data_IF_278658408358
#
_entry.id   IF_278658408358
#
_cell.length_a   1.000
_cell.length_b   1.000
_cell.length_c   1.000
_cell.angle_alpha   90.00
_cell.angle_beta   90.00
_cell.angle_gamma   90.00
#
_symmetry.space_group_name_H-M   'P 1'
#
loop_
_entity.id
_entity.type
_entity.pdbx_description
1 polymer ?
#
# COMPACT_ATOMS: atom_id res chain seq x y z
N UNK A 1 -8.48 -20.36 -16.61
CA UNK A 1 -8.23 -21.06 -17.32
C UNK A 1 -8.39 -22.69 -17.81
N UNK A 2 -8.64 -23.23 -16.70
CA UNK A 2 -9.82 -24.40 -17.00
C UNK A 2 -10.77 -24.45 -17.79
N UNK A 3 -11.40 -23.28 -18.37
CA UNK A 3 -12.36 -23.01 -18.81
C UNK A 3 -11.96 -22.49 -20.57
N UNK A 4 -10.84 -22.05 -20.41
CA UNK A 4 -10.09 -21.57 -22.16
C UNK A 4 -9.07 -22.06 -22.14
N UNK A 5 -8.69 -22.41 -23.25
CA UNK A 5 -7.13 -23.00 -23.54
C UNK A 5 -5.96 -22.34 -24.04
N UNK A 6 -6.57 -21.11 -23.67
CA UNK A 6 -5.24 -20.20 -24.52
C UNK A 6 -5.00 -19.79 -23.37
N UNK A 7 -4.20 -18.31 -23.72
CA UNK A 7 -3.44 -17.51 -22.58
C UNK A 7 -4.64 -16.60 -21.84
N UNK A 8 -4.58 -16.05 -20.36
CA UNK A 8 -5.76 -15.51 -19.81
C UNK A 8 -4.48 -14.55 -19.27
N UNK A 9 -5.16 -13.11 -19.02
CA UNK A 9 -4.54 -11.96 -18.59
C UNK A 9 -5.62 -11.38 -17.77
N UNK A 10 -4.95 -10.80 -16.37
CA UNK A 10 -6.05 -10.26 -15.03
C UNK A 10 -5.19 -8.84 -15.30
N UNK A 11 -6.26 -7.93 -15.44
CA UNK A 11 -6.39 -6.73 -15.06
C UNK A 11 -6.08 -5.85 -14.08
N UNK A 12 -4.75 -5.87 -13.02
CA UNK A 12 -4.87 -5.28 -11.98
C UNK A 12 -4.28 -3.79 -11.52
N UNK A 13 -5.49 -3.12 -11.12
CA UNK A 13 -5.44 -1.38 -11.33
C UNK A 13 -3.76 -1.14 -9.70
N UNK A 14 -3.10 -1.87 -9.84
CA UNK A 14 -1.90 -0.90 -8.79
C UNK A 14 -0.98 -0.34 -9.45
N UNK A 15 -0.46 0.67 -9.03
CA UNK A 15 0.66 1.54 -9.20
C UNK A 15 1.36 1.78 -8.35
N UNK A 16 2.67 1.94 -8.86
CA UNK A 16 4.45 2.48 -8.10
C UNK A 16 4.48 2.99 -7.18
N UNK A 17 3.50 3.83 -7.44
CA UNK A 17 3.35 5.27 -6.67
C UNK A 17 2.60 4.59 -5.48
N UNK A 18 2.23 4.29 -5.12
CA UNK A 18 0.82 3.39 -4.21
C UNK A 18 1.63 3.32 -2.78
N UNK A 19 2.76 2.22 -2.70
CA UNK A 19 3.56 1.78 -2.11
C UNK A 19 5.08 1.12 -2.14
N UNK A 20 5.60 0.75 -1.79
CA UNK A 20 7.11 0.23 -2.17
C UNK A 20 7.34 -1.35 -2.32
N UNK A 21 6.02 -1.68 -1.79
CA UNK A 21 5.33 -3.49 -2.03
C UNK A 21 4.70 -3.34 -3.49
N UNK A 22 3.94 -2.58 -3.48
CA UNK A 22 3.44 -2.23 -5.27
C UNK A 22 4.91 -2.02 -6.45
N UNK A 23 5.24 -1.11 -5.60
CA UNK A 23 6.57 -0.91 -6.60
C UNK A 23 7.42 -2.31 -7.01
N UNK A 24 7.82 -3.10 -6.22
CA UNK A 24 8.41 -4.03 -6.49
C UNK A 24 7.85 -4.89 -6.77
N UNK A 25 6.80 -4.99 -6.72
CA UNK A 25 5.60 -6.24 -7.42
C UNK A 25 5.99 -5.70 -8.95
N UNK A 26 6.14 -4.93 -9.42
CA UNK A 26 6.16 -4.03 -11.33
C UNK A 26 7.49 -4.03 -10.87
N UNK A 27 8.67 -3.64 -10.73
CA UNK A 27 9.45 -3.43 -11.19
C UNK A 27 11.07 -3.85 -10.93
N UNK A 28 10.48 -5.04 -10.16
CA UNK A 28 11.42 -6.01 -9.71
C UNK A 28 11.57 -7.14 -10.96
N UNK A 29 12.64 -6.95 -11.34
CA UNK A 29 13.22 -8.11 -13.05
C UNK A 29 13.65 -9.43 -12.69
N UNK A 30 14.02 -9.83 -11.39
CA UNK A 30 15.01 -10.74 -11.05
C UNK A 30 13.97 -12.11 -10.52
N UNK A 31 13.09 -11.92 -10.52
CA UNK A 31 12.31 -12.97 -9.64
C UNK A 31 10.83 -13.37 -10.55
N UNK A 32 10.89 -12.34 -11.59
CA UNK A 32 9.31 -12.62 -12.34
C UNK A 32 9.54 -13.23 -13.53
N UNK A 33 8.65 -13.78 -14.34
CA UNK A 33 8.41 -13.98 -15.79
C UNK A 33 7.44 -13.30 -15.82
N UNK A 34 7.63 -12.52 -17.19
CA UNK A 34 6.49 -11.31 -17.73
C UNK A 34 6.22 -12.00 -19.18
N UNK A 35 5.25 -11.46 -19.93
CA UNK A 35 4.61 -11.73 -21.24
C UNK A 35 5.58 -10.90 -22.47
N UNK A 36 6.29 -11.49 -23.29
CA UNK A 36 7.23 -10.64 -24.17
C UNK A 36 7.59 -9.97 -23.43
N UNK A 37 8.67 -10.04 -22.28
CA UNK A 37 9.48 -9.22 -22.13
C UNK A 37 8.87 -7.38 -21.74
N UNK A 38 7.26 -7.75 -21.30
CA UNK A 38 6.59 -6.02 -20.67
C UNK A 38 6.79 -6.17 -19.21
N UNK A 39 7.56 -5.12 -18.73
CA UNK A 39 7.96 -4.75 -17.45
C UNK A 39 6.47 -4.98 -16.42
N UNK A 40 5.29 -4.17 -17.04
CA UNK A 40 4.01 -4.03 -16.39
C UNK A 40 3.07 -5.37 -16.67
N UNK A 41 3.70 -6.48 -16.65
CA UNK A 41 3.03 -8.11 -16.56
C UNK A 41 3.95 -8.69 -16.16
N UNK A 42 2.91 -9.84 -15.03
CA UNK A 42 3.76 -10.72 -14.06
C UNK A 42 3.16 -12.26 -15.06
N UNK A 43 4.10 -13.14 -14.83
CA UNK A 43 3.22 -14.13 -14.74
C UNK A 43 2.53 -14.74 -13.42
N UNK A 44 1.72 -15.91 -13.25
CA UNK A 44 1.23 -16.00 -11.80
C UNK A 44 1.55 -17.61 -11.75
N UNK A 45 2.31 -17.32 -11.06
CA UNK A 45 2.68 -19.26 -10.32
C UNK A 45 1.97 -19.76 -9.40
N UNK A 46 1.60 -20.67 -9.53
CA UNK A 46 0.40 -21.51 -8.75
C UNK A 46 0.71 -22.56 -8.20
N UNK A 47 0.67 -23.07 -7.02
CA UNK A 47 0.93 -24.94 -6.68
C UNK A 47 1.94 -25.11 -8.23
N UNK A 48 3.13 -25.01 -8.71
CA UNK A 48 4.14 -25.87 -9.45
C UNK A 48 3.28 -26.27 -10.75
N UNK A 49 2.20 -25.48 -11.46
CA UNK A 49 1.60 -25.47 -12.36
C UNK A 49 2.15 -24.53 -13.13
N UNK A 50 2.27 -24.91 -14.48
CA UNK A 50 2.71 -23.42 -15.39
C UNK A 50 1.61 -23.07 -15.96
N UNK A 51 0.56 -23.07 -15.46
CA UNK A 51 -0.39 -22.03 -15.81
C UNK A 51 0.25 -20.62 -16.99
N UNK A 52 -0.81 -20.29 -18.09
CA UNK A 52 -0.24 -19.30 -19.01
C UNK A 52 -1.59 -18.11 -18.42
N UNK A 53 -1.42 -17.56 -16.80
CA UNK A 53 -2.05 -17.04 -16.65
C UNK A 53 -1.41 -15.83 -15.91
N UNK A 54 -1.45 -14.00 -16.25
CA UNK A 54 -0.99 -13.08 -16.37
C UNK A 54 -1.51 -12.15 -15.64
N UNK A 55 -1.04 -11.14 -15.00
CA UNK A 55 -1.37 -10.14 -14.65
C UNK A 55 -0.94 -9.54 -15.34
N UNK A 56 -1.44 -7.83 -15.67
CA UNK A 56 -1.25 -6.76 -16.12
C UNK A 56 -1.65 -5.71 -15.42
N UNK A 57 -0.95 -4.56 -15.76
CA UNK A 57 -0.91 -3.77 -14.84
C UNK A 57 -1.44 -2.22 -15.73
N UNK A 58 -2.38 -1.71 -16.23
CA UNK A 58 -2.68 -1.12 -16.92
C UNK A 58 -1.84 0.35 -16.41
N UNK A 59 -2.40 1.13 -15.45
CA UNK A 59 -1.78 2.29 -14.71
C UNK A 59 -0.97 2.36 -13.97
N UNK A 60 0.26 1.14 -14.07
CA UNK A 60 1.50 1.02 -12.74
C UNK A 60 2.47 2.49 -13.24
N UNK A 61 2.22 3.03 -13.94
CA UNK A 61 3.01 4.62 -13.69
C UNK A 61 2.01 5.99 -13.38
N UNK A 62 1.13 5.50 -13.31
CA UNK A 62 0.08 6.50 -12.93
C UNK A 62 0.30 6.91 -11.38
N UNK A 63 0.44 8.36 -11.65
CA UNK A 63 0.37 8.86 -10.00
C UNK A 63 -1.39 9.51 -10.04
N UNK A 64 -1.05 9.69 -8.12
CA UNK A 64 -2.78 9.82 -7.79
C UNK A 64 -3.31 11.23 -8.55
N UNK A 65 -2.67 12.18 -8.95
CA UNK A 65 -3.25 12.90 -9.62
C UNK A 65 -3.93 13.04 -11.02
N UNK A 66 -2.90 11.50 -11.40
CA UNK A 66 -3.66 11.46 -12.80
C UNK A 66 -4.76 10.36 -12.99
N UNK A 67 -5.26 9.71 -11.65
CA UNK A 67 -6.42 9.32 -11.30
C UNK A 67 -7.77 10.26 -10.87
N UNK A 68 -7.15 10.40 -10.27
CA UNK A 68 -8.41 12.02 -10.31
C UNK A 68 -8.63 12.70 -11.56
N UNK A 69 -7.96 13.33 -12.51
CA UNK A 69 -7.94 13.50 -13.69
C UNK A 69 -8.68 12.43 -14.18
N UNK A 70 -8.38 11.44 -14.54
CA UNK A 70 -9.03 10.57 -15.49
C UNK A 70 -10.42 10.82 -15.13
N UNK A 71 -10.60 10.31 -13.55
CA UNK A 71 -11.90 10.40 -12.75
C UNK A 71 -13.32 11.78 -13.62
N UNK A 72 -12.25 12.51 -13.33
CA UNK A 72 -13.13 13.81 -13.91
C UNK A 72 -13.19 14.38 -14.94
N UNK A 73 -12.22 13.57 -15.72
CA UNK A 73 -12.14 14.05 -17.75
C UNK A 73 -12.97 12.88 -18.34
N UNK A 74 -13.22 11.86 -17.61
CA UNK A 74 -14.25 10.79 -18.17
C UNK A 74 -15.12 10.74 -17.46
N UNK A 75 -16.06 10.97 -16.69
CA UNK A 75 -16.90 11.53 -15.53
C UNK A 75 -17.06 9.96 -15.15
N UNK A 76 -15.93 9.21 -14.52
CA UNK A 76 -16.23 7.95 -13.91
C UNK A 76 -17.00 7.92 -12.70
N UNK A 77 -17.65 7.06 -12.33
CA UNK A 77 -18.02 6.91 -11.32
C UNK A 77 -17.27 6.08 -10.02
N UNK A 78 -16.81 6.95 -8.95
CA UNK A 78 -16.03 6.33 -8.07
C UNK A 78 -16.47 6.01 -6.32
N UNK A 79 -15.82 5.73 -5.26
CA UNK A 79 -16.65 5.05 -4.23
C UNK A 79 -16.62 7.02 -3.21
N UNK A 80 -17.65 7.13 -3.31
CA UNK A 80 -17.96 8.36 -2.46
C UNK A 80 -17.23 8.64 -1.25
N UNK A 81 -16.90 7.44 -0.63
CA UNK A 81 -16.07 7.48 0.53
C UNK A 81 -14.60 8.44 0.56
N UNK A 82 -13.96 8.39 -0.53
CA UNK A 82 -13.23 9.49 -0.95
C UNK A 82 -13.19 11.10 -0.56
N UNK A 83 -14.59 11.35 -1.23
CA UNK A 83 -15.72 12.46 -1.18
C UNK A 83 -15.56 12.90 0.44
N UNK A 84 -15.97 12.61 1.23
CA UNK A 84 -16.16 12.10 2.52
C UNK A 84 -14.80 12.43 3.02
N UNK A 85 -14.03 11.42 3.03
CA UNK A 85 -12.28 11.93 3.36
C UNK A 85 -11.77 13.10 3.28
N UNK A 86 -11.83 13.54 2.25
CA UNK A 86 -11.66 15.04 1.82
C UNK A 86 -12.07 15.98 2.03
N UNK A 87 -13.74 16.20 2.32
CA UNK A 87 -14.13 16.66 3.17
C UNK A 87 -13.91 16.83 4.82
N UNK A 88 -12.91 15.46 5.18
CA UNK A 88 -12.58 15.46 6.66
C UNK A 88 -11.24 15.78 6.38
N UNK A 89 -10.55 16.68 5.47
CA UNK A 89 -9.18 16.97 5.83
C UNK A 89 -7.88 16.05 5.46
N UNK A 90 -8.39 15.23 4.51
CA UNK A 90 -7.38 14.43 4.20
C UNK A 90 -6.94 15.16 2.41
N UNK A 91 -6.01 14.88 2.73
CA UNK A 91 -5.49 15.30 0.94
C UNK A 91 -5.51 14.04 0.33
N UNK A 92 -5.59 13.90 -0.60
CA UNK A 92 -5.77 13.01 -2.32
C UNK A 92 -4.40 12.08 -1.83
N UNK A 93 -3.60 12.07 -1.36
CA UNK A 93 -2.68 11.22 -1.32
C UNK A 93 -2.52 10.78 -0.17
N UNK A 94 -3.21 11.14 0.92
CA UNK A 94 -3.47 10.16 2.24
C UNK A 94 -4.89 9.51 2.05
N UNK A 95 -6.00 9.34 1.36
CA UNK A 95 -6.81 8.84 0.79
C UNK A 95 -6.70 7.77 0.80
N UNK A 96 -6.87 6.99 1.41
CA UNK A 96 -6.44 5.02 1.49
C UNK A 96 -7.38 4.67 1.99
N UNK A 97 -8.19 3.50 1.25
CA UNK A 97 -8.84 2.43 1.27
C UNK A 97 -8.90 1.41 1.54
N UNK A 98 -8.72 1.13 2.73
CA UNK A 98 -8.12 -0.57 3.62
C UNK A 98 -8.76 -1.26 4.52
N UNK A 99 -8.39 -1.89 4.94
CA UNK A 99 -8.84 -2.92 6.05
C UNK A 99 -8.69 -1.87 7.54
N UNK A 100 -9.64 -2.08 8.48
CA UNK A 100 -9.70 -1.22 9.55
C UNK A 100 -8.58 -1.67 10.49
N UNK A 101 -8.27 -2.79 10.66
CA UNK A 101 -7.41 -3.64 11.29
C UNK A 101 -5.60 -3.94 10.96
N UNK A 102 -5.63 -3.44 9.65
CA UNK A 102 -4.08 -3.85 8.81
C UNK A 102 -2.79 -2.53 9.55
N UNK A 103 -1.95 -2.72 9.36
CA UNK A 103 -0.76 -2.05 9.49
C UNK A 103 -0.76 -0.72 8.96
N UNK A 104 -1.58 -0.48 8.03
CA UNK A 104 -1.49 0.38 6.67
C UNK A 104 -2.63 1.52 7.31
N UNK A 105 -3.13 0.87 8.23
CA UNK A 105 -4.77 1.40 8.36
C UNK A 105 -4.52 2.30 9.99
N UNK A 106 -3.63 2.01 10.56
CA UNK A 106 -3.17 2.23 12.41
C UNK A 106 -3.72 3.79 12.33
N UNK A 107 -3.01 4.61 11.31
CA UNK A 107 -3.13 6.37 11.43
C UNK A 107 -4.53 6.51 11.02
N UNK A 108 -5.55 5.51 10.15
CA UNK A 108 -6.42 6.17 10.04
C UNK A 108 -7.45 5.95 10.45
N UNK A 109 -7.41 5.23 11.98
CA UNK A 109 -8.60 4.78 12.65
C UNK A 109 -9.67 6.30 13.26
N UNK A 110 -9.25 7.23 13.77
CA UNK A 110 -9.52 8.09 13.76
C UNK A 110 -10.67 8.59 12.56
N UNK A 111 -10.22 8.70 11.40
CA UNK A 111 -10.78 9.03 10.27
C UNK A 111 -12.19 7.09 10.22
N UNK A 112 -11.88 6.19 9.95
CA UNK A 112 -13.05 5.03 10.44
C UNK A 112 -13.77 5.81 11.32
N UNK A 113 -13.49 5.99 12.57
CA UNK A 113 -14.00 6.48 13.32
C UNK A 113 -15.25 7.56 12.90
N UNK A 114 -14.57 8.69 12.11
CA UNK A 114 -15.67 9.65 11.85
C UNK A 114 -16.70 9.34 10.66
N UNK A 115 -16.16 9.08 10.34
CA UNK A 115 -17.00 8.64 8.53
C UNK A 115 -17.79 7.16 9.10
N UNK A 116 -17.88 6.35 9.91
CA UNK A 116 -18.47 5.18 9.99
C UNK A 116 -18.83 4.76 11.33
N UNK A 117 -19.03 5.94 12.09
CA UNK A 117 -19.78 6.11 13.47
C UNK A 117 -20.43 4.62 14.08
N UNK A 118 -21.19 4.26 13.71
CA UNK A 118 -22.20 2.72 13.79
C UNK A 118 -21.24 1.30 14.13
N UNK A 119 -20.78 1.37 12.80
CA UNK A 119 -18.87 0.13 12.48
C UNK A 119 -18.29 0.38 13.53
N UNK A 120 -18.19 1.46 13.87
CA UNK A 120 -16.96 1.72 14.74
C UNK A 120 -17.41 1.09 16.33
N UNK A 121 -19.10 1.59 16.60
CA UNK A 121 -19.29 0.79 18.13
C UNK A 121 -19.61 -0.55 18.00
N UNK A 122 -20.13 -1.29 16.71
CA UNK A 122 -19.77 -2.42 16.59
C UNK A 122 -18.46 -3.14 17.32
N UNK A 123 -17.36 -2.60 16.30
CA UNK A 123 -15.66 -2.83 16.26
C UNK A 123 -15.73 -2.95 17.63
N UNK A 124 -15.70 -1.82 18.22
CA UNK A 124 -15.12 -1.44 19.69
C UNK A 124 -16.04 -2.66 20.75
N UNK A 125 -17.12 -2.86 20.61
CA UNK A 125 -17.77 -4.49 21.52
C UNK A 125 -17.05 -5.86 20.98
N UNK A 126 -16.95 -5.46 19.72
CA UNK A 126 -15.62 -7.07 19.50
C UNK A 126 -14.53 -7.51 19.64
N UNK A 127 -13.46 -5.94 19.27
CA UNK A 127 -11.98 -6.29 19.44
C UNK A 127 -11.44 -5.26 20.96
N UNK A 128 -11.20 -6.37 21.26
CA UNK A 128 -10.36 -5.87 22.36
C UNK A 128 -8.84 -5.07 22.05
N UNK A 129 -8.57 -3.95 22.78
CA UNK A 129 -7.70 -2.40 22.35
C UNK A 129 -7.96 -2.11 21.12
N UNK A 130 -8.94 -2.03 20.23
CA UNK A 130 -8.88 -1.20 19.03
C UNK A 130 -9.26 0.91 19.57
N UNK A 131 -9.87 0.89 20.59
CA UNK A 131 -10.10 2.25 21.25
C UNK A 131 -8.69 2.67 21.68
N UNK A 132 -7.65 1.60 22.45
CA UNK A 132 -6.23 1.65 22.62
C UNK A 132 -5.37 2.06 21.42
N UNK A 133 -5.20 1.40 20.56
CA UNK A 133 -5.09 1.75 19.23
C UNK A 133 -5.73 2.79 18.60
N UNK A 134 -7.11 3.52 18.37
CA UNK A 134 -7.29 4.79 18.03
C UNK A 134 -6.70 5.57 18.99
N UNK A 135 -6.84 5.70 20.21
CA UNK A 135 -6.22 6.75 21.08
C UNK A 135 -4.41 7.14 20.78
N UNK A 136 -3.65 5.92 20.88
CA UNK A 136 -2.46 5.71 20.73
C UNK A 136 -1.61 5.56 19.13
N UNK A 137 -2.74 5.63 18.50
CA UNK A 137 -2.01 5.32 16.80
C UNK A 137 -1.05 6.19 16.11
N UNK A 138 -1.13 7.59 17.02
CA UNK A 138 -0.15 8.93 16.12
C UNK A 138 1.08 8.72 17.46
N UNK A 139 0.73 7.81 18.34
CA UNK A 139 1.96 8.01 19.35
C UNK A 139 3.47 7.31 19.55
N UNK A 140 4.07 7.24 19.26
CA UNK A 140 5.69 6.51 19.93
C UNK A 140 5.29 5.20 20.83
N UNK A 141 3.83 5.09 21.37
CA UNK A 141 3.73 3.93 21.95
C UNK A 141 2.67 2.67 20.70
N UNK A 142 2.77 2.96 20.22
CA UNK A 142 1.92 1.82 18.36
C UNK A 142 3.63 1.98 17.36
N UNK A 143 4.90 2.47 18.10
CA UNK A 143 6.01 2.69 17.11
C UNK A 143 5.89 3.36 15.90
N UNK A 144 5.06 4.29 15.96
CA UNK A 144 5.04 5.66 15.09
C UNK A 144 6.41 6.31 15.40
N UNK A 145 7.58 6.23 15.17
CA UNK A 145 8.83 7.13 15.84
C UNK A 145 8.88 8.37 14.17
N UNK A 146 8.95 8.90 14.52
CA UNK A 146 9.11 10.29 13.45
C UNK A 146 11.02 10.06 13.67
N UNK A 147 11.31 9.31 12.73
CA UNK A 147 12.96 9.62 12.48
C UNK A 147 12.94 10.67 11.34
N UNK A 148 13.55 11.93 12.39
CA UNK A 148 14.03 13.27 11.77
C UNK A 148 15.66 12.81 11.46
N UNK A 149 15.77 12.82 10.38
CA UNK A 149 17.12 12.64 9.32
C UNK A 149 17.73 14.02 9.96
N UNK A 150 19.50 13.97 10.37
CA UNK A 150 20.04 15.41 10.69
C UNK A 150 20.70 16.10 9.29
N UNK A 151 20.51 17.34 9.72
CA UNK A 151 20.41 18.17 8.04
C UNK A 151 21.50 18.01 7.50
N UNK A 152 22.79 18.02 8.30
CA UNK A 152 24.18 17.72 7.47
C UNK A 152 23.99 16.03 6.78
N UNK A 153 23.35 15.43 6.70
CA UNK A 153 22.98 13.60 6.32
C UNK A 153 22.12 13.23 5.06
N UNK A 154 22.57 13.13 3.82
CA UNK A 154 21.85 12.70 2.88
C UNK A 154 20.17 11.44 3.43
N UNK A 155 19.63 11.01 3.03
CA UNK A 155 18.62 9.95 3.18
C UNK A 155 19.54 8.95 2.77
N UNK A 156 20.41 8.75 2.24
CA UNK A 156 20.99 7.25 1.96
C UNK A 156 21.96 7.20 2.97
N UNK A 157 23.09 8.50 3.76
CA UNK A 157 23.90 8.41 4.47
C UNK A 157 23.76 8.02 6.13
N UNK A 158 22.42 8.54 6.30
CA UNK A 158 20.81 8.59 7.58
C UNK A 158 20.86 6.86 7.39
N UNK A 159 20.31 6.22 6.39
CA UNK A 159 19.84 4.84 6.42
C UNK A 159 21.28 3.72 6.68
N UNK A 160 22.50 4.31 5.84
CA UNK A 160 23.69 3.63 6.23
C UNK A 160 24.06 3.48 7.77
N UNK A 161 24.16 4.95 8.11
CA UNK A 161 24.05 4.85 9.69
C UNK A 161 23.28 4.10 10.34
N UNK A 162 22.02 4.29 10.27
CA UNK A 162 20.73 3.29 11.03
C UNK A 162 21.28 1.67 10.84
N UNK A 163 21.73 1.32 9.99
CA UNK A 163 22.07 -0.02 9.66
C UNK A 163 23.23 -0.26 10.60
N UNK A 164 24.27 0.42 10.52
CA UNK A 164 25.21 0.55 11.09
C UNK A 164 25.15 0.35 12.64
N UNK A 165 24.44 1.37 13.19
CA UNK A 165 24.16 1.35 14.29
C UNK A 165 23.06 -0.09 15.19
N UNK A 166 22.71 -0.34 14.01
CA UNK A 166 21.85 -1.92 14.60
C UNK A 166 23.05 -3.01 14.40
N UNK A 167 23.69 -2.69 13.79
CA UNK A 167 25.34 -3.92 13.72
C UNK A 167 26.33 -3.50 15.02
N UNK A 168 25.83 -2.69 15.47
CA UNK A 168 26.99 -2.81 16.65
C UNK A 168 26.27 -3.25 18.38
N UNK A 169 24.62 -3.54 17.91
CA UNK A 169 24.37 -4.32 19.19
C UNK A 169 23.71 -5.78 18.46
N UNK A 170 24.07 -6.35 17.67
CA UNK A 170 23.91 -7.18 16.56
C UNK A 170 24.19 -7.77 15.54
N UNK A 171 25.68 -8.23 15.33
CA UNK A 171 26.11 -8.80 13.89
C UNK A 171 24.90 -9.55 12.24
N UNK A 172 24.34 -10.24 13.35
CA UNK A 172 23.80 -11.22 12.30
C UNK A 172 22.39 -10.77 12.07
N UNK A 173 21.99 -9.13 12.42
CA UNK A 173 20.92 -8.38 11.53
C UNK A 173 21.05 -7.83 10.37
N UNK A 174 22.70 -8.07 9.99
CA UNK A 174 23.69 -7.02 8.69
C UNK A 174 23.70 -8.06 7.84
N UNK A 175 23.34 -9.47 8.10
CA UNK A 175 23.80 -10.12 6.62
C UNK A 175 22.47 -10.83 6.48
#
# INVERSE_FOLDING_TARGET
>A
QKKHKGKVACGVGIRTDESLNRFRTIVFKDRKETFNNYQWTTKIKFNEKHLNVYNFYPIYDWRTEDIWGAVSKLDLKFNYIYELMYKNGLSIYEQRLCQPYGDDQKNGLDQFKALEYETWGKVLNRVNGVNFGNIYCKTTALGNIKSCKPEFMSWQEYTIFLLESIGIYNNDLMR
#
